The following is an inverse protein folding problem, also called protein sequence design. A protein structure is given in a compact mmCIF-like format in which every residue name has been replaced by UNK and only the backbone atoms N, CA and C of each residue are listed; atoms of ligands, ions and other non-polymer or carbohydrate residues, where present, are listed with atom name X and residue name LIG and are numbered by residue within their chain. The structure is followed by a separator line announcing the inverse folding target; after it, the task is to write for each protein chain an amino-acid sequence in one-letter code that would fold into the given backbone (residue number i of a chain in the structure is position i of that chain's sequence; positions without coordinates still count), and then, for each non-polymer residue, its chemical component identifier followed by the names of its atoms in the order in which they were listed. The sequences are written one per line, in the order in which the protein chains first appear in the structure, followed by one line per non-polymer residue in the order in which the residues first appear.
data_IF_895497890749
#
_entry.id   IF_895497890749
#
_cell.length_a   1.000
_cell.length_b   1.000
_cell.length_c   1.000
_cell.angle_alpha   90.00
_cell.angle_beta   90.00
_cell.angle_gamma   90.00
#
_symmetry.space_group_name_H-M   'P 1'
#
loop_
_entity.id
_entity.type
_entity.pdbx_description
1 polymer ?
#
# COMPACT_ATOMS: atom_id res chain seq x y z
N UNK A 1 -22.17 -22.14 -1.52
CA UNK A 1 -21.59 -21.08 -0.82
C UNK A 1 -19.99 -21.09 -1.37
N UNK A 2 -19.38 -21.97 -1.72
CA UNK A 2 -17.81 -21.95 -2.59
C UNK A 2 -17.61 -21.01 -3.69
N UNK A 3 -19.09 -20.91 -4.49
CA UNK A 3 -19.30 -20.46 -5.49
C UNK A 3 -19.25 -18.62 -4.86
N UNK A 4 -19.83 -18.40 -3.95
CA UNK A 4 -19.62 -16.57 -3.36
C UNK A 4 -17.61 -16.63 -3.15
N UNK A 5 -16.99 -17.44 -3.14
CA UNK A 5 -15.69 -16.85 -3.10
C UNK A 5 -14.91 -16.61 -4.23
N UNK A 6 -14.08 -15.46 -4.26
CA UNK A 6 -13.17 -15.00 -5.21
C UNK A 6 -12.54 -16.27 -6.02
N UNK A 7 -13.10 -16.63 -7.17
CA UNK A 7 -12.43 -17.90 -8.14
C UNK A 7 -11.36 -17.64 -8.60
N UNK A 8 -11.16 -16.14 -9.00
CA UNK A 8 -9.66 -16.05 -9.47
C UNK A 8 -9.28 -14.35 -9.11
N UNK A 9 -8.06 -14.27 -9.61
CA UNK A 9 -7.50 -12.85 -9.36
C UNK A 9 -7.63 -11.97 -10.42
N UNK A 10 -8.54 -11.09 -10.38
CA UNK A 10 -8.64 -10.09 -11.79
C UNK A 10 -6.80 -9.87 -12.29
N UNK A 11 -6.69 -10.09 -13.56
CA UNK A 11 -5.85 -9.82 -14.48
C UNK A 11 -5.06 -8.05 -14.31
N UNK A 12 -4.34 -7.89 -13.61
CA UNK A 12 -3.63 -6.55 -13.60
C UNK A 12 -3.55 -5.55 -15.06
N UNK A 13 -4.58 -4.92 -15.22
CA UNK A 13 -4.61 -4.14 -16.24
C UNK A 13 -3.18 -3.05 -16.72
N UNK A 14 -2.87 -2.87 -18.02
CA UNK A 14 -2.06 -2.00 -18.45
C UNK A 14 -1.48 -0.99 -17.23
N UNK A 15 -0.13 -1.08 -17.10
CA UNK A 15 0.84 -0.10 -16.02
C UNK A 15 0.95 1.25 -16.99
N UNK A 16 -0.19 2.36 -16.63
CA UNK A 16 -0.07 3.64 -16.84
C UNK A 16 1.57 4.16 -17.02
N UNK A 17 1.87 4.29 -17.81
CA UNK A 17 3.09 4.44 -18.74
C UNK A 17 3.59 6.07 -18.60
N UNK A 18 2.28 7.37 -17.88
CA UNK A 18 2.55 8.77 -17.69
C UNK A 18 3.33 9.39 -15.96
N UNK A 19 4.23 9.96 -16.72
CA UNK A 19 5.77 10.30 -16.30
C UNK A 19 5.12 11.34 -14.36
N UNK A 20 4.18 10.40 -13.77
CA UNK A 20 4.29 10.53 -12.67
C UNK A 20 5.65 10.86 -12.23
N UNK A 21 6.38 12.33 -11.58
CA UNK A 21 7.33 12.42 -11.13
C UNK A 21 7.64 11.10 -10.16
N UNK A 22 9.12 10.50 -10.23
CA UNK A 22 8.81 9.38 -8.88
C UNK A 22 9.14 10.36 -7.58
N UNK A 23 8.61 10.11 -6.78
CA UNK A 23 8.82 10.24 -5.38
C UNK A 23 9.98 9.92 -5.17
N UNK A 24 11.24 10.43 -4.73
CA UNK A 24 12.99 9.70 -5.05
C UNK A 24 12.61 9.52 -3.14
N UNK A 25 12.07 8.45 -2.82
CA UNK A 25 12.45 8.01 -1.68
C UNK A 25 14.06 7.48 -1.76
N UNK A 26 14.66 8.19 -0.38
CA UNK A 26 16.32 7.78 -0.35
C UNK A 26 16.87 6.40 -0.43
N UNK A 27 17.96 6.38 -0.91
CA UNK A 27 18.50 4.63 -1.51
C UNK A 27 18.17 3.99 -0.60
N UNK A 28 18.70 4.26 0.87
CA UNK A 28 18.44 3.76 2.23
C UNK A 28 17.27 3.37 2.73
N UNK A 29 16.25 4.14 2.52
CA UNK A 29 14.86 3.74 2.53
C UNK A 29 13.90 2.80 1.76
N UNK A 30 15.17 2.13 0.44
CA UNK A 30 13.84 1.55 -0.16
C UNK A 30 13.95 0.27 0.20
N UNK A 31 12.56 -0.26 -0.54
CA UNK A 31 11.63 -1.60 0.40
C UNK A 31 13.09 -2.51 -0.25
N UNK A 32 13.48 -2.52 -1.08
CA UNK A 32 14.83 -3.74 -1.30
C UNK A 32 15.88 -3.95 -0.27
N UNK A 33 16.15 -2.97 0.40
CA UNK A 33 16.97 -3.08 1.52
C UNK A 33 16.22 -3.05 2.79
N UNK A 34 15.46 -3.51 3.04
CA UNK A 34 14.77 -3.97 4.46
C UNK A 34 15.74 -5.15 4.88
N UNK A 35 15.42 -4.86 6.18
CA UNK A 35 16.30 -6.21 7.11
C UNK A 35 15.02 -7.48 6.67
N UNK A 36 16.03 -8.55 7.30
CA UNK A 36 15.58 -10.40 6.68
C UNK A 36 14.37 -10.30 7.25
N UNK A 37 14.98 -10.18 8.80
CA UNK A 37 13.57 -10.35 9.70
C UNK A 37 12.23 -9.67 9.43
N UNK A 38 12.48 -7.99 9.02
CA UNK A 38 11.05 -7.96 8.68
C UNK A 38 10.10 -8.66 7.12
N UNK A 39 11.18 -8.96 6.25
CA UNK A 39 11.02 -9.66 5.49
C UNK A 39 10.32 -11.14 5.60
N UNK A 40 11.19 -11.98 6.23
CA UNK A 40 10.25 -12.84 6.84
C UNK A 40 8.89 -12.75 6.99
N UNK A 41 8.48 -11.77 8.12
CA UNK A 41 7.16 -11.85 8.64
C UNK A 41 6.81 -12.64 9.69
N UNK A 42 8.12 -12.82 10.56
CA UNK A 42 7.71 -14.25 11.49
C UNK A 42 7.22 -13.15 12.71
N UNK A 43 7.23 -12.10 13.34
CA UNK A 43 6.76 -11.24 14.33
C UNK A 43 5.51 -10.60 13.77
N UNK A 44 4.73 -10.17 14.79
CA UNK A 44 3.68 -9.12 14.83
C UNK A 44 4.14 -7.75 14.74
N UNK A 45 3.60 -6.63 14.06
CA UNK A 45 4.17 -5.40 14.80
C UNK A 45 4.77 -4.61 13.56
N UNK A 46 5.13 -5.21 12.15
CA UNK A 46 5.90 -4.51 11.30
C UNK A 46 4.66 -4.10 10.14
N UNK A 47 4.74 -2.89 10.33
CA UNK A 47 2.95 -2.28 9.33
C UNK A 47 3.93 -1.43 7.78
N UNK A 48 2.74 -1.44 6.69
CA UNK A 48 3.13 -1.40 5.82
C UNK A 48 2.18 -0.55 5.61
N UNK A 49 2.25 0.69 5.40
CA UNK A 49 1.64 2.02 4.59
C UNK A 49 1.47 2.01 3.10
N UNK A 50 0.47 2.03 2.15
CA UNK A 50 0.36 2.53 0.69
C UNK A 50 -0.76 3.69 0.82
N UNK A 51 -0.67 4.52 -0.29
CA UNK A 51 -1.51 5.56 -0.87
C UNK A 51 -2.08 5.04 -1.78
N UNK A 52 -3.52 5.00 -1.87
CA UNK A 52 -4.72 4.73 -3.10
C UNK A 52 -5.27 5.99 -3.16
N UNK A 53 -5.07 6.52 -4.68
CA UNK A 53 -6.40 7.81 -4.63
C UNK A 53 -7.71 7.10 -5.11
N UNK A 54 -8.18 7.86 -5.29
CA UNK A 54 -9.93 7.06 -6.08
C UNK A 54 -10.01 7.79 -7.63
N UNK A 55 -11.17 7.82 -8.15
CA UNK A 55 -10.71 7.90 -9.55
C UNK A 55 -10.80 10.08 -9.58
N UNK A 56 -10.38 10.32 -10.54
CA UNK A 56 -10.18 11.83 -10.89
C UNK A 56 -9.22 12.27 -9.67
N UNK A 57 -8.55 11.85 -8.68
CA UNK A 57 -7.84 11.97 -7.70
C UNK A 57 -8.97 12.76 -6.34
N UNK A 58 -9.94 12.79 -6.62
CA UNK A 58 -11.22 13.32 -5.94
C UNK A 58 -11.45 12.64 -4.45
N UNK A 59 -10.82 11.62 -3.86
CA UNK A 59 -10.58 11.49 -2.61
C UNK A 59 -9.59 10.09 -2.56
N UNK A 60 -8.97 10.18 -1.14
CA UNK A 60 -7.92 9.13 -0.89
C UNK A 60 -7.96 8.77 0.59
N UNK A 61 -7.22 7.47 0.23
CA UNK A 61 -7.04 6.70 1.52
C UNK A 61 -5.66 5.91 1.81
N UNK A 62 -5.41 6.03 2.84
CA UNK A 62 -4.22 5.75 3.00
C UNK A 62 -4.35 4.46 4.75
N UNK A 63 -4.49 3.18 3.18
CA UNK A 63 -3.87 1.95 4.31
C UNK A 63 -2.98 1.38 4.99
N UNK A 64 -2.54 0.95 6.26
CA UNK A 64 -1.85 0.71 6.88
C UNK A 64 -2.00 -0.82 7.18
N UNK A 65 -0.94 -1.62 6.75
CA UNK A 65 -1.54 -3.26 6.96
C UNK A 65 -0.50 -3.83 7.74
N UNK A 66 -0.57 -4.47 9.19
CA UNK A 66 0.26 -5.28 9.33
C UNK A 66 0.25 -6.28 8.82
N UNK A 67 1.89 -7.18 8.91
CA UNK A 67 2.43 -7.94 7.88
C UNK A 67 2.21 -9.34 7.87
N UNK A 68 2.80 -10.16 9.37
CA UNK A 68 2.04 -11.10 9.57
C UNK A 68 0.72 -11.32 9.98
N UNK A 69 -0.15 -10.48 10.43
CA UNK A 69 -1.52 -11.08 10.85
C UNK A 69 -2.58 -10.06 9.74
N UNK A 70 -1.64 -9.36 8.61
CA UNK A 70 -2.77 -8.81 8.07
C UNK A 70 -4.04 -8.02 8.38
N UNK A 71 -4.07 -7.52 9.54
CA UNK A 71 -4.55 -6.47 10.09
C UNK A 71 -4.34 -5.33 9.74
N UNK A 72 -5.84 -4.66 9.05
CA UNK A 72 -5.34 -3.24 8.34
C UNK A 72 -6.60 -2.17 8.83
N UNK A 73 -5.91 -0.88 8.83
CA UNK A 73 -6.61 0.29 8.89
C UNK A 73 -6.27 0.68 8.00
N UNK A 74 -7.66 1.60 7.73
CA UNK A 74 -8.06 2.39 6.79
C UNK A 74 -8.28 3.76 7.05
N UNK A 75 -7.30 4.94 6.72
CA UNK A 75 -7.25 6.37 6.91
C UNK A 75 -8.30 7.08 5.72
N UNK A 76 -9.00 7.82 6.26
CA UNK A 76 -9.37 8.88 5.16
C UNK A 76 -8.30 9.98 5.42
N UNK A 77 -7.64 10.12 3.57
CA UNK A 77 -6.96 11.90 3.53
C UNK A 77 -7.56 12.31 2.92
N UNK A 78 -7.38 13.67 3.46
CA UNK A 78 -7.53 14.36 3.03
C UNK A 78 -6.48 15.15 1.55
N UNK A 79 -5.41 15.02 1.70
CA UNK A 79 -4.49 14.61 0.07
C UNK A 79 -3.92 13.35 -0.02
N UNK A 80 -2.42 13.99 -1.06
CA UNK A 80 -1.65 12.94 -0.97
C UNK A 80 0.21 13.30 -0.50
N UNK A 81 -0.12 14.39 0.60
CA UNK A 81 1.12 15.03 0.91
C UNK A 81 1.46 14.11 2.30
N UNK A 82 2.52 14.12 3.04
CA UNK A 82 2.86 13.72 4.04
C UNK A 82 1.75 14.22 5.60
N UNK A 83 1.40 15.43 5.54
CA UNK A 83 0.54 16.16 6.22
C UNK A 83 -0.83 15.70 5.91
N UNK A 84 -1.45 15.20 5.15
CA UNK A 84 -2.44 14.81 4.68
C UNK A 84 -3.37 13.78 5.35
N UNK A 85 -2.73 12.65 6.71
CA UNK A 85 -3.23 12.51 7.63
C UNK A 85 -3.73 13.12 8.91
N UNK A 86 -5.17 13.75 8.73
CA UNK A 86 -5.62 14.20 9.45
C UNK A 86 -6.90 14.82 9.36
#
# INVERSE_FOLDING_TARGET
MIEALRQAKQKRGMRRTSSAGSAIVTETLRIIHRPEDIEARLVPGHWKGDLIKGAFNRSAIGPVVERKTRFVILSKMQGCTANAPL
#
